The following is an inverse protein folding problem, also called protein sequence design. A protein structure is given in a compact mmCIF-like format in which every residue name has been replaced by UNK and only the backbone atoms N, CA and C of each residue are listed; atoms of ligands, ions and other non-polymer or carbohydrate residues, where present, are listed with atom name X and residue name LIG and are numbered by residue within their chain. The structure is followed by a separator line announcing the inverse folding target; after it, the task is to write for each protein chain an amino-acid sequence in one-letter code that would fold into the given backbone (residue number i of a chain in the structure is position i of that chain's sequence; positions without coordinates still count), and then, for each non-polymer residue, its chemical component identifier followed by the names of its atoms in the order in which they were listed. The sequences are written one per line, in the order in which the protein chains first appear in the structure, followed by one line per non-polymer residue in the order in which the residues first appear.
data_IF_728240454202
#
_entry.id   IF_728240454202
#
_cell.length_a   1.000
_cell.length_b   1.000
_cell.length_c   1.000
_cell.angle_alpha   90.00
_cell.angle_beta   90.00
_cell.angle_gamma   90.00
#
_symmetry.space_group_name_H-M   'P 1'
#
loop_
_entity.id
_entity.type
_entity.pdbx_description
1 polymer ?
#
# COMPACT_ATOMS: atom_id res chain seq x y z
N UNK A 1 0.01 7.61 5.70
CA UNK A 1 -0.13 7.84 3.82
C UNK A 1 -1.99 7.40 4.16
N UNK A 2 -2.14 8.59 3.36
CA UNK A 2 -4.21 8.35 3.15
C UNK A 2 -4.15 8.49 1.83
N UNK A 3 -5.43 7.97 1.01
CA UNK A 3 -5.60 7.56 0.19
C UNK A 3 -5.63 9.33 -0.29
N UNK A 4 -5.48 10.48 0.28
CA UNK A 4 -5.96 11.92 -0.12
C UNK A 4 -4.65 12.54 -0.42
N UNK A 5 -3.61 11.72 -0.07
CA UNK A 5 -1.78 11.67 -0.30
C UNK A 5 -1.57 10.89 -1.99
N UNK A 6 -2.61 10.29 -2.73
CA UNK A 6 -2.22 10.12 -3.56
C UNK A 6 -3.13 10.62 -5.09
N UNK A 7 -2.48 11.19 -6.15
CA UNK A 7 -3.39 11.52 -7.06
C UNK A 7 -2.94 10.01 -8.27
N UNK A 8 -4.34 10.05 -8.86
CA UNK A 8 -4.47 9.60 -9.99
C UNK A 8 -4.29 10.15 -11.23
N UNK A 9 -3.14 9.75 -12.13
CA UNK A 9 -2.94 10.52 -13.26
C UNK A 9 -3.59 9.89 -14.48
N UNK A 10 -4.09 8.67 -14.42
CA UNK A 10 -5.00 7.72 -15.24
C UNK A 10 -4.07 6.84 -15.90
N UNK A 11 -2.48 7.19 -16.07
CA UNK A 11 -1.72 6.45 -16.73
C UNK A 11 -0.31 5.90 -15.77
N UNK A 12 0.03 6.67 -14.07
CA UNK A 12 0.32 6.84 -13.28
C UNK A 12 -0.08 7.24 -11.87
N UNK A 13 0.87 6.79 -10.86
CA UNK A 13 0.13 7.72 -9.22
C UNK A 13 1.21 8.43 -9.09
N UNK A 14 0.61 10.06 -8.94
CA UNK A 14 1.79 10.72 -8.12
C UNK A 14 1.23 10.53 -6.53
N UNK A 15 2.41 9.98 -6.09
CA UNK A 15 2.37 9.93 -3.93
C UNK A 15 3.49 10.94 -3.14
N UNK A 16 2.25 12.02 -2.76
CA UNK A 16 3.09 12.53 -1.35
C UNK A 16 3.48 11.63 -0.24
N UNK A 17 4.98 12.04 0.10
CA UNK A 17 4.98 11.27 1.38
C UNK A 17 4.56 11.99 2.69
N UNK A 18 3.83 12.02 3.54
CA UNK A 18 3.68 12.74 4.70
C UNK A 18 4.64 12.32 6.20
N UNK A 19 4.84 14.04 6.45
CA UNK A 19 5.11 13.40 8.16
C UNK A 19 7.06 12.68 7.73
N UNK A 20 7.61 13.20 6.96
CA UNK A 20 9.03 12.58 7.05
C UNK A 20 9.78 14.21 7.00
N UNK A 21 10.91 13.74 7.68
CA UNK A 21 12.31 15.13 7.85
C UNK A 21 12.23 15.85 6.35
N UNK A 22 12.19 15.38 5.24
CA UNK A 22 11.69 16.26 4.27
C UNK A 22 11.07 15.60 3.30
N UNK A 23 10.36 16.66 3.15
CA UNK A 23 9.04 16.53 2.01
C UNK A 23 9.71 15.29 0.62
N UNK A 24 8.91 14.40 0.25
CA UNK A 24 9.42 13.49 -0.80
C UNK A 24 8.43 13.06 -1.41
N UNK A 25 8.06 13.05 -2.50
CA UNK A 25 7.24 12.81 -3.39
C UNK A 25 7.74 11.77 -4.75
N UNK A 26 6.85 10.86 -4.97
CA UNK A 26 7.46 10.07 -6.22
C UNK A 26 6.12 9.85 -7.05
N UNK A 27 6.71 8.82 -8.16
CA UNK A 27 5.50 8.52 -9.23
C UNK A 27 5.59 7.06 -9.42
N UNK A 28 4.53 6.57 -9.38
CA UNK A 28 4.19 5.14 -9.39
C UNK A 28 3.62 5.35 -11.22
N UNK A 29 4.20 4.26 -12.27
CA UNK A 29 4.60 3.91 -13.25
C UNK A 29 3.84 2.27 -13.85
N UNK A 30 3.48 2.16 -15.35
CA UNK A 30 3.07 1.24 -15.59
C UNK A 30 2.34 -0.45 -14.74
N UNK A 31 3.51 -1.60 -14.85
CA UNK A 31 3.42 -2.63 -13.93
C UNK A 31 2.37 -2.26 -12.96
N UNK A 32 3.39 -1.42 -11.66
CA UNK A 32 2.77 -0.87 -10.35
C UNK A 32 1.67 0.15 -10.17
N UNK A 33 1.75 0.62 -11.58
CA UNK A 33 0.41 1.38 -11.45
C UNK A 33 -0.63 0.26 -11.60
N UNK A 34 -1.15 -0.24 -12.14
CA UNK A 34 -2.15 -1.15 -12.43
C UNK A 34 -2.38 -2.26 -11.02
N UNK A 35 -1.34 -2.40 -10.45
CA UNK A 35 -1.38 -3.06 -9.07
C UNK A 35 -2.11 -2.19 -8.18
N UNK A 36 -1.48 -1.17 -7.98
CA UNK A 36 -2.11 -0.04 -7.07
C UNK A 36 -3.42 0.55 -7.28
N UNK A 37 -4.20 0.58 -8.38
CA UNK A 37 -5.05 0.79 -8.83
C UNK A 37 -6.13 -0.18 -8.70
N UNK A 38 -5.67 -1.27 -8.81
CA UNK A 38 -6.26 -2.39 -9.10
C UNK A 38 -6.49 -2.85 -6.82
N UNK A 39 -5.86 -2.43 -6.53
CA UNK A 39 -5.86 -2.40 -4.91
C UNK A 39 -6.94 -1.76 -4.14
N UNK A 40 -7.01 -0.47 -4.77
CA UNK A 40 -7.55 1.11 -4.62
C UNK A 40 -9.01 0.68 -4.52
N UNK A 41 -8.98 -0.22 -6.36
CA UNK A 41 -10.68 -0.32 -5.94
C UNK A 41 -11.43 -1.27 -5.66
N UNK A 42 -10.59 -2.37 -5.17
CA UNK A 42 -11.01 -3.13 -3.96
C UNK A 42 -11.37 -3.24 -2.76
N UNK A 43 -11.21 -1.73 -2.58
CA UNK A 43 -11.20 -1.33 -0.67
C UNK A 43 -12.91 -0.71 -0.74
N UNK A 44 -14.09 -0.85 -1.23
CA UNK A 44 -14.70 -0.46 -1.14
C UNK A 44 -15.57 -0.33 -0.12
N UNK A 45 -15.58 -1.38 0.77
CA UNK A 45 -16.27 -1.35 2.05
C UNK A 45 -15.59 -0.81 3.60
N UNK A 46 -14.98 0.24 3.56
CA UNK A 46 -13.99 0.79 4.59
C UNK A 46 -14.16 2.40 4.37
N UNK A 47 -14.45 2.82 5.81
CA UNK A 47 -14.53 4.68 6.11
C UNK A 47 -13.20 5.05 6.45
N UNK A 48 -12.44 4.52 6.56
CA UNK A 48 -10.96 4.66 6.83
C UNK A 48 -9.77 5.09 5.16
N UNK A 49 -9.74 6.62 5.10
CA UNK A 49 -9.06 7.04 4.18
C UNK A 49 -7.02 6.31 4.13
N UNK A 50 -7.12 5.78 5.13
CA UNK A 50 -5.71 5.13 5.08
C UNK A 50 -5.42 4.06 3.86
N UNK A 51 -3.90 3.98 3.24
CA UNK A 51 -3.55 3.55 2.26
C UNK A 51 -3.29 2.05 2.44
N UNK A 52 -2.43 1.46 3.64
CA UNK A 52 -2.03 0.13 4.05
C UNK A 52 -3.21 -0.23 5.42
N UNK A 53 -3.82 -1.32 4.82
CA UNK A 53 -5.16 -1.45 5.72
C UNK A 53 -5.10 -3.19 6.08
N UNK A 54 -5.18 -3.06 7.37
CA UNK A 54 -5.20 -4.71 8.11
C UNK A 54 -5.88 -5.38 7.02
N UNK A 55 -5.39 -6.97 6.64
CA UNK A 55 -6.90 -7.50 5.97
C UNK A 55 -6.50 -8.73 7.07
N UNK A 56 -7.74 -9.21 7.72
CA UNK A 56 -8.46 -10.96 8.37
C UNK A 56 -8.85 -11.47 7.80
N UNK A 57 -8.71 -12.85 7.82
CA UNK A 57 -9.83 -13.49 6.85
C UNK A 57 -10.30 -13.25 5.75
N UNK A 58 -9.99 -12.76 4.89
CA UNK A 58 -10.39 -12.61 3.33
C UNK A 58 -10.88 -11.23 3.40
N UNK A 59 -10.76 -10.47 4.75
CA UNK A 59 -11.81 -9.29 4.95
C UNK A 59 -10.51 -7.96 5.35
N UNK A 60 -11.03 -6.75 4.55
CA UNK A 60 -10.28 -5.59 5.26
C UNK A 60 -10.88 -5.43 6.01
N UNK A 61 -10.46 -4.56 7.52
CA UNK A 61 -10.90 -3.99 8.55
C UNK A 61 -9.99 -2.51 8.70
N UNK A 62 -10.92 -1.62 9.87
CA UNK A 62 -10.83 -0.24 9.52
C UNK A 62 -9.40 -0.25 10.73
N UNK A 63 -8.39 -0.55 10.15
CA UNK A 63 -7.51 -0.72 11.16
C UNK A 63 -5.85 -0.39 9.98
N UNK A 64 -4.98 0.09 10.15
CA UNK A 64 -3.76 0.16 9.64
C UNK A 64 -2.89 -0.77 9.78
N UNK A 65 -2.04 -1.41 8.59
CA UNK A 65 -1.13 -1.90 8.44
C UNK A 65 -0.39 -1.88 10.11
N UNK A 66 0.20 -2.71 10.77
CA UNK A 66 1.50 -2.36 11.89
C UNK A 66 2.35 -3.00 11.37
N UNK A 67 3.23 -2.02 11.77
CA UNK A 67 4.70 -2.12 11.07
C UNK A 67 5.32 -3.63 10.65
N UNK A 68 5.36 -4.17 12.38
CA UNK A 68 6.13 -5.23 12.47
C UNK A 68 5.22 -6.54 11.35
N UNK A 69 3.91 -6.67 10.81
CA UNK A 69 3.45 -6.98 10.01
C UNK A 69 3.77 -7.22 8.61
N UNK A 70 4.19 -5.28 8.47
CA UNK A 70 4.85 -5.05 7.04
C UNK A 70 6.13 -5.43 7.55
N UNK A 71 6.82 -5.48 7.94
CA UNK A 71 8.23 -6.11 8.08
C UNK A 71 8.32 -8.14 8.13
N UNK A 72 7.34 -8.45 8.76
CA UNK A 72 7.25 -10.05 8.84
C UNK A 72 6.66 -10.17 6.94
N UNK A 73 6.04 -9.69 6.62
CA UNK A 73 5.27 -9.80 5.01
C UNK A 73 6.49 -10.27 4.05
N UNK A 74 7.35 -9.33 3.95
CA UNK A 74 8.94 -9.53 3.38
C UNK A 74 9.40 -10.46 3.98
N UNK A 75 9.80 -11.62 4.97
CA UNK A 75 10.45 -12.76 5.19
C UNK A 75 9.32 -13.30 4.91
N UNK A 76 7.76 -13.35 5.28
CA UNK A 76 7.08 -14.95 4.63
C UNK A 76 7.25 -15.14 3.07
N UNK A 77 7.08 -13.85 2.12
CA UNK A 77 7.33 -13.91 0.89
C UNK A 77 8.82 -14.56 0.87
N UNK A 78 9.64 -14.42 1.47
CA UNK A 78 11.05 -14.90 0.50
C UNK A 78 10.93 -16.13 1.45
N UNK A 79 10.74 -16.55 2.46
CA UNK A 79 10.49 -18.04 2.65
C UNK A 79 9.43 -18.75 2.04
N UNK A 80 8.76 -18.40 1.51
CA UNK A 80 7.62 -18.83 0.33
C UNK A 80 8.23 -19.58 -1.11
N UNK A 81 9.39 -17.99 -1.42
CA UNK A 81 9.95 -18.24 -2.75
C UNK A 81 11.03 -19.34 -2.01
N UNK A 82 11.15 -19.47 -1.32
CA UNK A 82 12.61 -20.78 -0.91
C UNK A 82 14.15 -19.55 -1.10
N UNK A 83 14.33 -18.68 -0.97
CA UNK A 83 15.14 -17.28 -1.10
C UNK A 83 16.79 -17.92 -0.50
N UNK A 84 17.73 -17.94 -0.59
CA UNK A 84 19.05 -17.54 0.43
C UNK A 84 18.78 -16.58 0.82
N UNK A 85 19.19 -16.82 2.57
CA UNK A 85 19.26 -15.96 3.60
C UNK A 85 20.85 -14.57 2.87
#
# INVERSE_FOLDING_TARGET
MKLTDIQDLGTSLFVRVPNTKTNRTFTVTDHFYNICKKYISNRNNVSQNLVFMQERHGKLKNQRVGINSFTKMGKDIASFLKLSN
#
